data_IF_153341909630
#
_entry.id   IF_153341909630
#
_cell.length_a   1.000
_cell.length_b   1.000
_cell.length_c   1.000
_cell.angle_alpha   90.00
_cell.angle_beta   90.00
_cell.angle_gamma   90.00
#
_symmetry.space_group_name_H-M   'P 1'
#
loop_
_entity.id
_entity.type
_entity.pdbx_description
1 polymer ?
#
# COMPACT_ATOMS: atom_id res chain seq x y z
N UNK A 1 9.84 -6.27 9.24
CA UNK A 1 11.00 -5.73 8.41
C UNK A 1 11.20 -6.33 7.18
N UNK A 2 11.00 -5.96 6.14
CA UNK A 2 11.06 -6.80 4.75
C UNK A 2 12.27 -6.39 3.27
N UNK A 3 11.24 -4.94 3.73
CA UNK A 3 12.78 -3.78 3.17
C UNK A 3 12.17 -2.67 3.08
N UNK A 4 12.75 -1.81 2.78
CA UNK A 4 12.89 -0.29 2.59
C UNK A 4 12.98 0.15 1.34
N UNK A 5 12.28 1.88 0.78
CA UNK A 5 12.18 2.18 -0.27
C UNK A 5 12.82 3.84 0.30
N UNK A 6 13.74 4.17 -0.30
CA UNK A 6 14.59 5.33 -0.21
C UNK A 6 14.99 6.33 -1.50
N UNK A 7 15.05 7.31 -1.41
CA UNK A 7 15.39 8.36 -2.42
C UNK A 7 17.14 8.63 -1.71
N UNK A 8 18.16 8.16 -2.58
CA UNK A 8 19.47 8.71 -2.43
C UNK A 8 19.82 9.98 -2.63
N UNK A 9 21.05 10.09 -2.35
CA UNK A 9 21.26 11.92 -2.52
C UNK A 9 21.29 12.03 -3.93
N UNK A 10 21.17 11.30 -4.90
CA UNK A 10 21.06 11.78 -6.59
C UNK A 10 19.56 11.86 -6.96
N UNK A 11 18.68 11.97 -5.96
CA UNK A 11 17.09 11.75 -6.52
C UNK A 11 16.45 10.33 -6.54
N UNK A 12 17.39 9.26 -6.92
CA UNK A 12 17.27 7.74 -7.39
C UNK A 12 16.42 7.22 -6.37
N UNK A 13 15.60 6.17 -6.55
CA UNK A 13 14.90 5.49 -5.92
C UNK A 13 15.61 4.09 -5.87
N UNK A 14 15.81 3.40 -4.13
CA UNK A 14 16.96 2.80 -4.50
C UNK A 14 15.87 1.63 -3.31
N UNK A 15 15.91 0.59 -3.13
CA UNK A 15 15.27 -0.47 -2.12
C UNK A 15 16.56 -1.09 -1.56
N UNK A 16 16.65 -1.38 0.08
CA UNK A 16 17.24 -1.99 0.45
C UNK A 16 16.27 -3.20 1.29
N UNK A 17 16.50 -4.33 1.04
CA UNK A 17 15.90 -5.87 1.21
C UNK A 17 14.60 -6.34 0.39
N UNK A 18 13.97 -6.95 0.42
CA UNK A 18 12.62 -7.35 -0.44
C UNK A 18 11.53 -6.67 -0.31
N UNK A 19 11.05 -5.78 -1.39
CA UNK A 19 9.90 -5.36 -1.42
C UNK A 19 9.00 -6.06 -1.82
N UNK A 20 9.46 -7.34 -2.63
CA UNK A 20 8.02 -8.45 -3.08
C UNK A 20 7.78 -9.04 -1.65
N UNK A 21 6.20 -9.37 -1.62
CA UNK A 21 5.53 -9.84 -0.75
C UNK A 21 5.59 -8.93 0.77
N UNK A 22 6.18 -7.51 0.64
CA UNK A 22 5.76 -6.53 1.49
C UNK A 22 4.71 -5.50 0.80
N UNK A 23 3.99 -4.82 1.67
CA UNK A 23 3.39 -3.88 2.05
C UNK A 23 3.69 -2.64 2.88
N UNK A 24 3.55 -1.17 2.71
CA UNK A 24 3.48 -0.43 3.28
C UNK A 24 1.91 0.07 4.11
N UNK A 25 1.37 -0.24 4.76
CA UNK A 25 0.11 0.21 5.40
C UNK A 25 -0.23 1.48 6.37
N UNK A 26 -1.02 2.38 5.92
CA UNK A 26 -1.24 3.39 6.59
C UNK A 26 -3.01 3.51 6.92
N UNK A 27 -2.85 4.48 8.08
CA UNK A 27 -4.02 4.43 9.06
C UNK A 27 -4.35 3.38 9.81
N UNK A 28 -5.82 2.89 10.50
CA UNK A 28 -6.05 2.24 11.53
C UNK A 28 -6.70 0.75 10.81
N UNK A 29 -5.71 -0.41 11.00
CA UNK A 29 -5.82 -1.79 10.74
C UNK A 29 -6.86 -1.89 11.17
N UNK A 30 -7.36 -1.75 12.66
CA UNK A 30 -8.46 -2.62 13.44
C UNK A 30 -9.82 -2.23 12.99
N UNK A 31 -10.29 -1.16 11.65
CA UNK A 31 -11.17 -0.98 11.21
C UNK A 31 -11.47 -1.87 10.05
N UNK A 32 -11.75 -2.93 10.32
CA UNK A 32 -11.88 -4.26 9.18
C UNK A 32 -13.34 -4.34 8.87
N UNK A 33 -14.06 -3.70 8.82
CA UNK A 33 -15.11 -2.97 8.34
C UNK A 33 -15.21 -1.83 7.26
N UNK A 34 -14.11 -0.93 7.51
CA UNK A 34 -14.10 0.43 6.49
C UNK A 34 -13.67 -0.81 5.38
N UNK A 35 -13.41 -0.12 3.71
CA UNK A 35 -13.29 -0.03 2.90
C UNK A 35 -11.47 0.22 2.93
N UNK A 36 -10.97 -1.37 2.56
CA UNK A 36 -9.20 -0.49 2.32
C UNK A 36 -8.99 -0.92 1.06
N UNK A 37 -8.22 0.07 1.01
CA UNK A 37 -7.33 0.51 -0.39
C UNK A 37 -6.23 0.07 -0.76
N UNK A 38 -5.90 -0.28 -1.65
CA UNK A 38 -4.34 -0.88 -2.15
C UNK A 38 -3.89 0.18 -3.62
N UNK A 39 -3.20 1.02 -3.20
CA UNK A 39 -2.33 1.86 -4.33
C UNK A 39 -1.22 1.66 -4.91
N UNK A 40 -0.87 2.00 -5.64
CA UNK A 40 0.14 1.57 -6.26
C UNK A 40 1.58 2.42 -5.79
N UNK A 41 1.36 3.22 -5.43
CA UNK A 41 2.58 4.28 -5.22
C UNK A 41 2.49 4.58 -3.40
N UNK A 42 3.34 5.21 -3.21
CA UNK A 42 3.37 5.88 -1.72
C UNK A 42 2.55 7.19 -1.55
N UNK A 43 3.01 8.09 -2.50
CA UNK A 43 2.08 9.60 -2.37
C UNK A 43 0.43 9.25 -2.45
N UNK A 44 -0.17 8.32 -3.92
CA UNK A 44 -1.36 7.68 -3.80
C UNK A 44 -1.70 7.30 -2.09
N UNK A 45 -1.02 6.54 -1.64
CA UNK A 45 -1.57 5.69 -0.63
C UNK A 45 -1.85 6.89 0.68
N UNK A 46 -0.47 7.60 0.97
CA UNK A 46 -0.88 9.06 1.36
C UNK A 46 -2.05 9.69 1.42
N UNK A 47 -2.16 10.00 0.37
CA UNK A 47 -3.52 11.08 -0.07
C UNK A 47 -4.03 10.32 0.38
N UNK A 48 -4.50 8.77 -0.17
CA UNK A 48 -6.12 7.84 0.08
C UNK A 48 -6.87 8.56 1.91
N UNK A 49 -5.40 8.13 2.83
CA UNK A 49 -5.65 7.98 3.85
C UNK A 49 -5.92 9.73 4.33
N UNK A 50 -4.88 10.75 4.22
CA UNK A 50 -5.10 11.61 4.39
C UNK A 50 -5.41 13.16 4.33
N UNK A 51 -5.82 13.05 2.70
CA UNK A 51 -6.47 14.18 2.25
C UNK A 51 -7.78 13.57 1.72
N UNK A 52 -8.01 12.56 1.39
CA UNK A 52 -9.14 11.19 0.94
C UNK A 52 -10.60 11.32 2.57
N UNK A 53 -9.69 10.96 3.49
CA UNK A 53 -9.88 11.24 4.80
C UNK A 53 -10.37 9.10 5.14
N UNK A 54 -9.86 8.44 4.31
CA UNK A 54 -9.61 7.01 4.31
C UNK A 54 -9.24 6.17 5.12
N UNK A 55 -10.01 5.53 5.82
CA UNK A 55 -9.19 5.27 7.26
C UNK A 55 -7.67 3.92 7.27
N UNK A 56 -8.20 2.99 5.94
CA UNK A 56 -6.60 2.62 5.91
C UNK A 56 -6.53 2.32 4.05
N UNK A 57 -4.96 2.04 3.63
CA UNK A 57 -4.57 2.12 2.54
C UNK A 57 -3.29 1.60 2.47
N UNK A 58 -2.70 0.68 1.51
CA UNK A 58 -1.70 -0.26 1.68
C UNK A 58 -1.18 0.34 0.20
N UNK A 59 0.02 0.36 0.34
CA UNK A 59 1.08 1.26 -0.28
C UNK A 59 1.78 -0.68 -1.79
N UNK A 60 1.70 -0.99 -2.47
CA UNK A 60 2.02 -1.57 -2.96
C UNK A 60 3.05 -2.00 -3.73
N UNK A 61 3.86 -0.46 -3.73
CA UNK A 61 5.09 -0.46 -4.61
C UNK A 61 5.46 -0.98 -5.97
N UNK A 62 4.23 -0.66 -6.96
CA UNK A 62 4.18 -1.23 -8.10
C UNK A 62 3.17 -2.28 -8.69
N UNK A 63 2.33 -1.37 -10.11
CA UNK A 63 1.46 -1.66 -10.25
C UNK A 63 1.42 -3.63 -10.58
N UNK A 64 2.29 -4.23 -10.39
CA UNK A 64 2.86 -5.60 -11.02
C UNK A 64 2.32 -6.07 -9.49
N UNK A 65 2.33 -5.79 -8.15
CA UNK A 65 2.87 -5.73 -7.28
C UNK A 65 0.99 -5.87 -6.08
N UNK A 66 -0.08 -4.78 -7.02
CA UNK A 66 -1.01 -5.10 -6.54
C UNK A 66 -2.02 -5.78 -5.30
N UNK A 67 -2.56 -6.81 -6.67
CA UNK A 67 -3.29 -7.83 -6.86
C UNK A 67 -2.59 -8.87 -4.80
N UNK A 68 -1.05 -9.08 -5.15
CA UNK A 68 -0.50 -9.52 -4.49
C UNK A 68 -0.88 -8.91 -2.82
N UNK A 69 -0.34 -8.17 -2.72
CA UNK A 69 -0.76 -6.87 -1.74
C UNK A 69 -2.59 -7.45 -0.85
N UNK A 70 -3.03 -7.24 -1.75
CA UNK A 70 -4.25 -7.60 -1.75
C UNK A 70 -4.82 -8.55 -1.05
N UNK A 71 -4.30 -9.75 -1.80
CA UNK A 71 -4.23 -11.09 -1.22
C UNK A 71 -3.79 -11.27 -0.21
N UNK A 72 -2.55 -10.82 0.49
CA UNK A 72 -1.70 -10.84 1.51
C UNK A 72 -2.37 -10.39 2.55
N UNK A 73 -3.03 -9.18 2.55
CA UNK A 73 -4.36 -8.24 3.34
C UNK A 73 -5.19 -8.91 3.70
N UNK A 74 -5.83 -9.63 2.62
CA UNK A 74 -6.95 -10.57 2.99
C UNK A 74 -6.64 -11.40 3.78
N UNK A 75 -5.59 -12.69 3.60
CA UNK A 75 -4.92 -13.54 4.68
C UNK A 75 -4.49 -12.96 5.73
N UNK A 76 -4.36 -11.99 5.92
CA UNK A 76 -3.49 -11.71 7.46
C UNK A 76 -4.63 -10.84 8.65
N UNK A 77 -5.29 -9.75 8.00
CA UNK A 77 -6.29 -9.17 8.08
C UNK A 77 -8.11 -9.46 7.89
N UNK A 78 -7.81 -9.58 6.97
CA UNK A 78 -9.42 -10.51 6.59
C UNK A 78 -10.26 -9.02 6.39
N UNK A 79 -10.46 -8.08 6.34
CA UNK A 79 -11.13 -6.84 6.33
C UNK A 79 -12.26 -7.30 5.33
N UNK A 80 -13.73 -6.86 5.48
CA UNK A 80 -14.41 -7.14 5.18
C UNK A 80 -14.78 -6.62 3.18
N UNK A 81 -13.55 -5.20 2.96
CA UNK A 81 -13.48 -5.04 1.60
C UNK A 81 -12.37 -4.56 1.43
N UNK A 82 -12.02 -4.96 0.15
CA UNK A 82 -10.18 -4.42 -0.75
C UNK A 82 -10.66 -3.89 -1.90
N UNK A 83 -10.45 -2.63 -2.09
CA UNK A 83 -10.48 -2.12 -3.15
C UNK A 83 -8.83 -1.49 -4.04
N UNK A 84 -8.64 -2.16 -5.08
CA UNK A 84 -7.39 -1.64 -5.51
C UNK A 84 -8.10 -0.74 -6.68
N UNK A 85 -7.21 0.76 -5.95
CA UNK A 85 -6.66 1.80 -7.06
C UNK A 85 -5.90 2.03 -8.18
N UNK A 86 -6.40 2.05 -9.62
CA UNK A 86 -5.99 1.52 -10.78
C UNK A 86 -5.40 3.00 -11.18
N UNK A 87 -4.43 3.38 -11.46
CA UNK A 87 -4.22 4.99 -12.18
C UNK A 87 -4.45 4.86 -13.49
N UNK A 88 -4.47 5.88 -13.98
CA UNK A 88 -5.20 6.13 -15.36
C UNK A 88 -4.25 6.47 -16.25
N UNK A 89 -3.39 5.36 -17.03
CA UNK A 89 -2.49 5.34 -17.91
C UNK A 89 -2.76 6.24 -19.22
#
# INVERSE_FOLDING_TARGET
>A
MQGVQCINRSGIKQSFGSISGGALILGNTLKLKAEWFVAEGWASAVSTVFHHQKDVCACAFGKWNMEKVANQISAFYSPDQIVILKEQD
#
